data_IF_124659372911
#
_entry.id   IF_124659372911
#
_cell.length_a   1.000
_cell.length_b   1.000
_cell.length_c   1.000
_cell.angle_alpha   90.00
_cell.angle_beta   90.00
_cell.angle_gamma   90.00
#
_symmetry.space_group_name_H-M   'P 1'
#
loop_
_entity.id
_entity.type
_entity.pdbx_description
1 polymer ?
#
# COMPACT_ATOMS: atom_id res chain seq x y z
N UNK A 1 -13.41 16.07 3.79
CA UNK A 1 -14.35 17.62 3.48
C UNK A 1 -14.57 18.21 4.07
N UNK A 2 -15.81 17.58 5.27
CA UNK A 2 -16.35 18.31 6.59
C UNK A 2 -15.34 19.35 7.30
N UNK A 3 -14.38 19.43 7.71
CA UNK A 3 -13.39 19.73 8.37
C UNK A 3 -12.69 21.17 7.52
N UNK A 4 -12.48 20.83 5.91
CA UNK A 4 -12.39 21.72 5.42
C UNK A 4 -13.30 23.32 4.96
N UNK A 5 -14.75 22.48 4.99
CA UNK A 5 -15.57 23.34 4.68
C UNK A 5 -15.77 24.35 6.21
N UNK A 6 -15.66 23.29 7.41
CA UNK A 6 -15.75 23.96 8.54
C UNK A 6 -14.52 24.95 8.71
N UNK A 7 -13.85 25.06 8.02
CA UNK A 7 -12.81 26.28 8.36
C UNK A 7 -12.82 27.10 7.23
N UNK A 8 -13.96 27.29 6.09
CA UNK A 8 -14.24 28.28 5.23
C UNK A 8 -13.44 28.07 4.19
N UNK A 9 -13.19 27.03 3.93
CA UNK A 9 -12.80 26.47 2.59
C UNK A 9 -13.53 26.15 1.49
N UNK A 10 -13.09 26.80 0.55
CA UNK A 10 -14.25 25.63 -1.05
C UNK A 10 -13.29 24.78 -1.23
N UNK A 11 -14.26 23.18 -0.83
CA UNK A 11 -13.79 22.15 -0.81
C UNK A 11 -14.53 21.19 -1.96
N UNK A 12 -13.70 20.45 -2.87
CA UNK A 12 -14.52 19.41 -3.80
C UNK A 12 -13.84 18.22 -3.99
N UNK A 13 -14.18 17.16 -4.33
CA UNK A 13 -13.83 15.45 -4.39
C UNK A 13 -13.78 15.66 -6.27
N UNK A 14 -13.35 14.51 -6.26
CA UNK A 14 -13.37 13.87 -7.39
C UNK A 14 -13.23 12.22 -6.93
N UNK A 15 -14.24 11.39 -8.03
CA UNK A 15 -13.89 9.90 -8.23
C UNK A 15 -12.92 9.61 -8.76
N UNK A 16 -12.03 10.27 -9.39
CA UNK A 16 -10.85 9.39 -10.03
C UNK A 16 -10.90 9.41 -11.68
N UNK A 17 -12.53 9.56 -12.13
CA UNK A 17 -12.46 9.48 -13.61
C UNK A 17 -13.15 8.04 -13.89
N UNK A 18 -13.72 7.85 -12.55
CA UNK A 18 -14.52 6.31 -12.83
C UNK A 18 -15.36 5.60 -12.07
N UNK A 19 -16.46 5.49 -11.85
CA UNK A 19 -17.71 5.44 -10.87
C UNK A 19 -18.08 3.65 -10.15
N UNK A 20 -17.02 3.21 -10.25
CA UNK A 20 -16.89 1.81 -10.23
C UNK A 20 -15.61 1.72 -8.94
N UNK A 21 -15.92 0.77 -8.07
CA UNK A 21 -14.74 0.74 -6.70
C UNK A 21 -14.21 -1.16 -7.51
N UNK A 22 -15.18 -1.97 -8.75
CA UNK A 22 -14.41 -2.92 -8.59
C UNK A 22 -13.39 -2.97 -9.73
N UNK A 23 -12.23 -3.61 -9.54
CA UNK A 23 -11.17 -3.02 -10.19
C UNK A 23 -11.08 -3.74 -12.11
N UNK A 24 -11.49 -4.71 -12.32
CA UNK A 24 -11.94 -5.35 -13.59
C UNK A 24 -13.02 -4.25 -14.39
N UNK A 25 -13.81 -3.80 -13.73
CA UNK A 25 -14.51 -3.04 -14.58
C UNK A 25 -14.26 -1.41 -15.34
N UNK A 26 -13.33 -0.77 -14.42
CA UNK A 26 -12.54 0.55 -14.56
C UNK A 26 -11.04 -0.03 -15.61
N UNK A 27 -10.16 -1.23 -15.51
CA UNK A 27 -9.47 -0.93 -15.67
C UNK A 27 -9.18 -1.73 -16.64
N UNK A 28 -10.07 -2.75 -17.24
CA UNK A 28 -10.22 -3.56 -18.60
C UNK A 28 -11.47 -3.24 -19.11
N UNK A 29 -10.89 -2.90 -21.06
CA UNK A 29 -12.05 -2.82 -21.88
C UNK A 29 -12.46 -4.43 -21.77
N UNK A 30 -13.53 -4.34 -22.20
CA UNK A 30 -14.67 -5.90 -22.60
C UNK A 30 -13.67 -6.82 -22.99
N UNK A 31 -12.74 -6.33 -24.13
CA UNK A 31 -12.05 -7.73 -24.66
C UNK A 31 -10.62 -7.74 -23.60
N UNK A 32 -10.62 -7.61 -22.80
CA UNK A 32 -9.18 -7.80 -21.95
C UNK A 32 -8.12 -6.58 -21.89
N UNK A 33 -8.06 -5.78 -23.10
CA UNK A 33 -6.84 -4.82 -22.86
C UNK A 33 -7.13 -3.83 -21.85
N UNK A 34 -6.19 -2.91 -21.01
CA UNK A 34 -6.29 -2.03 -20.68
C UNK A 34 -6.69 -0.68 -20.87
N UNK A 35 -7.90 -0.05 -20.25
CA UNK A 35 -8.36 1.35 -20.33
C UNK A 35 -7.50 2.22 -19.91
N UNK A 36 -6.70 2.57 -20.51
CA UNK A 36 -5.59 3.42 -20.45
C UNK A 36 -6.27 5.02 -20.22
N UNK A 37 -7.12 5.05 -20.78
CA UNK A 37 -7.72 6.61 -20.09
C UNK A 37 -8.14 6.38 -18.77
N UNK A 38 -8.78 5.67 -18.43
CA UNK A 38 -8.95 4.89 -17.06
C UNK A 38 -7.93 5.21 -15.75
N UNK A 39 -7.12 4.55 -16.74
CA UNK A 39 -6.03 4.25 -15.46
C UNK A 39 -4.76 5.83 -15.78
N UNK A 40 -5.00 6.56 -16.49
CA UNK A 40 -4.40 7.82 -16.77
C UNK A 40 -5.16 8.91 -15.79
N UNK A 41 -6.28 8.61 -15.80
CA UNK A 41 -7.41 9.42 -14.83
C UNK A 41 -7.35 9.39 -13.57
N UNK A 42 -6.39 8.24 -12.98
CA UNK A 42 -6.43 7.15 -11.78
C UNK A 42 -5.14 7.78 -11.10
N UNK A 43 -4.17 7.92 -12.37
CA UNK A 43 -2.91 8.11 -12.43
C UNK A 43 -2.76 9.78 -11.42
N UNK A 44 -3.06 10.43 -12.85
CA UNK A 44 -3.19 12.26 -12.78
C UNK A 44 -4.08 12.80 -13.45
N UNK A 45 -4.13 12.21 -15.04
CA UNK A 45 -5.15 13.56 -15.52
C UNK A 45 -6.55 13.69 -14.50
N UNK A 46 -7.52 13.28 -14.45
CA UNK A 46 -8.52 13.47 -13.71
C UNK A 46 -8.79 14.89 -12.69
N UNK A 47 -7.15 14.39 -11.58
CA UNK A 47 -7.24 15.25 -10.55
C UNK A 47 -6.49 16.86 -11.15
N UNK A 48 -6.10 16.87 -12.28
CA UNK A 48 -5.26 18.19 -13.16
C UNK A 48 -7.01 19.14 -13.57
N UNK A 49 -7.54 18.28 -14.58
CA UNK A 49 -8.85 18.45 -15.11
C UNK A 49 -9.85 19.49 -13.51
N UNK A 50 -9.37 18.44 -12.96
CA UNK A 50 -10.66 18.49 -12.12
C UNK A 50 -10.01 20.27 -11.09
N UNK A 51 -8.66 19.78 -10.38
CA UNK A 51 -8.20 21.48 -10.08
C UNK A 51 -8.46 22.05 -10.86
N UNK A 52 -8.56 22.70 -12.23
CA UNK A 52 -9.00 23.18 -13.13
C UNK A 52 -10.67 23.93 -12.82
N UNK A 53 -11.01 22.78 -13.27
CA UNK A 53 -12.35 23.06 -13.05
C UNK A 53 -12.94 23.41 -11.69
N UNK A 54 -12.83 22.72 -10.71
CA UNK A 54 -13.09 23.82 -9.43
C UNK A 54 -12.31 25.55 -9.18
N UNK A 55 -11.40 25.61 -9.30
CA UNK A 55 -10.64 26.66 -9.28
C UNK A 55 -11.69 27.97 -10.05
N UNK A 56 -12.31 27.54 -11.42
CA UNK A 56 -12.81 28.20 -11.99
C UNK A 56 -14.43 28.16 -11.55
N UNK A 57 -15.17 27.05 -11.32
CA UNK A 57 -16.32 27.47 -10.17
C UNK A 57 -16.14 28.36 -8.98
N UNK A 58 -14.95 27.84 -8.17
CA UNK A 58 -14.81 28.80 -7.29
C UNK A 58 -14.45 30.32 -7.71
N UNK A 59 -14.25 30.54 -8.64
CA UNK A 59 -13.90 32.07 -8.89
C UNK A 59 -15.07 32.73 -9.26
N UNK A 60 -15.99 32.00 -10.64
CA UNK A 60 -17.53 32.11 -10.65
C UNK A 60 -18.04 32.55 -9.86
N UNK A 61 -18.23 31.62 -8.80
CA UNK A 61 -18.94 32.00 -7.62
C UNK A 61 -18.67 33.17 -6.63
N UNK A 62 -17.68 33.05 -6.44
CA UNK A 62 -16.96 34.25 -5.02
C UNK A 62 -16.53 35.75 -5.92
N UNK A 63 -16.76 35.63 -7.01
CA UNK A 63 -16.17 37.14 -8.05
C UNK A 63 -14.92 36.85 -8.11
N UNK A 64 -13.99 36.07 -7.36
CA UNK A 64 -12.45 36.24 -7.54
C UNK A 64 -11.57 35.56 -7.43
N UNK A 65 -10.61 35.13 -8.01
CA UNK A 65 -9.75 33.96 -8.24
C UNK A 65 -9.56 33.14 -6.08
N UNK A 66 -9.10 31.78 -5.63
CA UNK A 66 -8.50 31.73 -4.40
C UNK A 66 -7.50 32.40 -4.66
N UNK A 67 -6.88 33.11 -3.51
CA UNK A 67 -5.29 33.44 -2.88
C UNK A 67 -4.50 32.26 -2.97
N UNK A 68 -4.87 31.33 -1.69
CA UNK A 68 -4.25 29.96 -1.63
C UNK A 68 -4.58 28.67 -2.33
N UNK A 69 -4.38 27.66 -2.76
CA UNK A 69 -4.95 26.58 -2.99
C UNK A 69 -4.27 25.53 -2.27
N UNK A 70 -4.95 24.37 -1.89
CA UNK A 70 -4.22 23.33 -1.14
C UNK A 70 -4.75 21.96 -1.58
N UNK A 71 -4.15 21.16 -1.75
CA UNK A 71 -4.33 19.74 -1.79
C UNK A 71 -4.12 18.66 -0.59
N UNK A 72 -5.04 17.88 -0.53
CA UNK A 72 -4.62 17.02 1.10
C UNK A 72 -5.48 15.42 0.69
N UNK A 73 -3.94 14.39 1.02
CA UNK A 73 -4.64 12.93 0.60
C UNK A 73 -3.63 12.25 1.52
N UNK A 74 -4.58 10.96 1.70
CA UNK A 74 -3.77 9.74 2.14
C UNK A 74 -4.03 8.31 1.50
N UNK A 75 -3.06 7.86 1.29
CA UNK A 75 -2.50 6.58 0.80
C UNK A 75 -2.40 6.76 -0.56
N UNK A 76 -3.38 6.86 -1.73
CA UNK A 76 -3.82 7.07 -3.12
C UNK A 76 -4.16 7.75 -2.82
N UNK A 77 -4.69 8.67 -2.21
CA UNK A 77 -4.51 10.62 -2.52
C UNK A 77 -3.64 11.34 -1.81
N UNK A 78 -2.54 10.15 -1.18
CA UNK A 78 -0.96 10.94 -1.19
C UNK A 78 -0.25 10.50 -2.45
N UNK A 79 -0.40 9.83 -2.71
CA UNK A 79 0.23 9.32 -4.43
C UNK A 79 -0.58 10.51 -5.33
N UNK A 80 -1.53 10.70 -5.36
CA UNK A 80 -2.01 11.66 -6.08
C UNK A 80 -1.81 12.94 -6.22
N UNK A 81 -1.59 13.55 -4.43
CA UNK A 81 -0.94 14.88 -4.06
C UNK A 81 0.75 14.89 -4.71
N UNK A 82 1.61 13.68 -4.74
CA UNK A 82 2.82 13.82 -5.20
C UNK A 82 2.81 14.03 -6.28
N UNK A 83 1.91 13.35 -7.72
CA UNK A 83 1.61 13.25 -9.09
C UNK A 83 1.60 14.50 -9.20
N UNK A 84 0.44 15.39 -8.79
CA UNK A 84 0.34 16.64 -9.07
C UNK A 84 1.66 17.37 -9.21
N UNK A 85 2.28 17.02 -7.71
CA UNK A 85 3.84 17.63 -7.68
C UNK A 85 4.62 17.98 -8.40
N UNK A 86 4.69 16.66 -9.03
CA UNK A 86 5.54 16.06 -9.95
C UNK A 86 5.42 16.97 -11.27
N UNK A 87 4.13 16.69 -11.61
CA UNK A 87 3.57 16.70 -13.39
C UNK A 87 3.38 18.66 -13.23
N UNK A 88 2.82 19.10 -12.19
CA UNK A 88 2.18 20.52 -12.13
C UNK A 88 2.09 21.51 -11.12
N UNK A 89 3.43 21.92 -10.95
CA UNK A 89 3.79 22.23 -9.79
C UNK A 89 3.28 23.09 -8.88
N UNK A 90 2.83 24.33 -10.35
CA UNK A 90 2.06 25.28 -10.05
C UNK A 90 0.78 25.28 -9.65
N UNK A 91 0.01 24.21 -9.45
CA UNK A 91 -1.17 23.83 -9.29
C UNK A 91 -2.25 24.25 -8.29
N UNK A 92 -1.12 24.00 -7.13
CA UNK A 92 -1.20 24.15 -5.21
C UNK A 92 0.03 25.19 -4.53
N UNK A 93 -0.53 25.67 -3.97
CA UNK A 93 -0.01 26.68 -3.13
C UNK A 93 0.93 25.62 -1.72
N UNK A 94 -0.05 24.41 -1.47
CA UNK A 94 0.73 23.94 -0.36
C UNK A 94 -0.24 22.32 -0.51
N UNK A 95 0.59 21.46 -0.21
CA UNK A 95 0.35 19.90 -0.47
C UNK A 95 0.38 19.11 0.56
N UNK A 96 -0.15 18.58 1.24
CA UNK A 96 -0.18 17.62 2.28
C UNK A 96 -0.20 16.11 2.26
N UNK A 97 0.56 15.27 2.15
CA UNK A 97 0.60 13.59 1.52
C UNK A 97 1.16 12.96 2.03
N UNK A 98 -0.04 12.22 2.70
CA UNK A 98 0.24 11.44 4.57
C UNK A 98 0.11 10.08 3.34
N UNK A 99 0.84 8.92 4.14
CA UNK A 99 1.42 7.68 3.71
C UNK A 99 1.34 7.57 1.80
N UNK A 100 2.07 8.10 1.26
CA UNK A 100 1.60 8.11 -0.32
C UNK A 100 2.27 6.81 -0.72
N UNK A 101 1.53 6.23 -1.53
CA UNK A 101 1.40 4.82 -2.44
C UNK A 101 2.86 5.22 -3.64
N UNK A 102 3.67 5.91 -3.73
CA UNK A 102 4.53 6.34 -4.46
C UNK A 102 5.25 4.97 -5.20
N UNK A 103 6.14 4.89 -6.00
CA UNK A 103 6.83 3.86 -6.70
C UNK A 103 5.35 2.21 -6.91
N UNK A 104 4.19 2.62 -7.13
CA UNK A 104 3.03 2.18 -7.12
C UNK A 104 2.76 1.14 -7.61
N UNK A 105 4.30 0.78 -8.99
CA UNK A 105 3.74 -1.01 -9.93
C UNK A 105 5.08 -1.41 -8.69
N UNK A 106 5.95 -1.31 -7.94
CA UNK A 106 6.46 -2.09 -6.93
C UNK A 106 5.93 -2.06 -5.83
N UNK A 107 4.87 -1.13 -5.21
CA UNK A 107 4.40 -1.43 -4.32
C UNK A 107 3.05 -2.54 -4.55
N UNK A 108 2.57 -2.19 -5.57
CA UNK A 108 1.84 -2.85 -5.01
C UNK A 108 1.70 -4.81 -5.86
N UNK A 109 2.76 -4.66 -6.38
CA UNK A 109 3.35 -6.26 -6.87
C UNK A 109 4.01 -6.49 -5.19
N UNK A 110 4.78 -6.05 -4.70
CA UNK A 110 5.38 -6.39 -3.36
C UNK A 110 4.00 -6.97 -2.68
N UNK A 111 2.99 -5.78 -2.08
CA UNK A 111 1.96 -6.34 -1.09
C UNK A 111 1.54 -8.17 -1.25
N UNK A 112 1.78 -7.96 -2.22
CA UNK A 112 1.13 -10.09 -2.33
C UNK A 112 2.40 -10.73 -2.08
N UNK A 113 3.62 -9.81 -1.79
CA UNK A 113 4.57 -11.29 -1.29
C UNK A 113 4.34 -12.36 -0.20
N UNK A 114 3.71 -11.51 0.88
CA UNK A 114 3.50 -12.43 1.99
C UNK A 114 2.77 -13.51 2.15
N UNK A 115 1.31 -13.14 1.32
CA UNK A 115 0.36 -13.97 0.94
C UNK A 115 1.40 -15.33 -0.27
N UNK A 116 1.98 -15.10 -1.07
CA UNK A 116 2.60 -16.03 -2.01
C UNK A 116 3.72 -16.58 -1.11
N UNK A 117 4.66 -16.41 -0.37
CA UNK A 117 4.98 -16.90 0.60
C UNK A 117 4.40 -18.19 1.13
N UNK A 118 3.43 -17.93 1.87
CA UNK A 118 2.43 -19.02 2.21
C UNK A 118 1.65 -19.84 0.91
N UNK A 119 1.53 -19.46 0.20
CA UNK A 119 1.23 -20.55 -1.05
C UNK A 119 2.21 -21.42 -1.47
N UNK A 120 3.49 -20.52 -1.33
CA UNK A 120 4.82 -21.75 -1.77
C UNK A 120 4.99 -22.72 -0.68
N UNK A 121 4.59 -22.33 0.58
CA UNK A 121 4.84 -23.42 1.87
C UNK A 121 3.72 -24.08 1.54
N UNK A 122 2.70 -24.02 1.06
CA UNK A 122 1.57 -24.51 1.40
C UNK A 122 1.34 -24.35 2.69
N UNK A 123 1.42 -23.68 3.89
CA UNK A 123 1.22 -23.41 5.00
C UNK A 123 0.79 -21.69 5.37
N UNK A 124 -0.55 -21.95 6.26
CA UNK A 124 -1.02 -20.62 6.53
C UNK A 124 -1.16 -20.56 8.28
N UNK A 125 -0.40 -20.01 8.77
CA UNK A 125 -0.25 -19.67 10.07
C UNK A 125 -1.84 -18.61 10.84
N UNK A 126 -2.10 -18.99 11.59
CA UNK A 126 -3.24 -18.36 12.62
C UNK A 126 -2.74 -17.19 12.29
N UNK A 127 -3.33 -16.35 12.36
CA UNK A 127 -3.62 -14.42 13.16
C UNK A 127 -2.54 -14.10 14.31
N UNK A 128 -3.02 -14.87 14.84
CA UNK A 128 -2.21 -14.93 16.54
C UNK A 128 -0.75 -15.23 16.61
N UNK A 129 -0.50 -16.24 15.52
CA UNK A 129 0.70 -16.65 15.58
C UNK A 129 1.75 -15.31 15.17
N UNK A 130 1.30 -14.62 14.40
CA UNK A 130 2.10 -13.32 13.56
C UNK A 130 2.01 -12.39 14.29
N UNK A 131 0.70 -11.73 14.96
CA UNK A 131 0.69 -10.81 16.00
C UNK A 131 1.97 -11.32 17.14
N UNK A 132 1.94 -12.58 17.70
CA UNK A 132 2.48 -12.60 18.83
C UNK A 132 4.35 -12.71 18.49
N UNK A 133 4.47 -13.15 16.94
CA UNK A 133 5.97 -12.18 16.31
C UNK A 133 6.11 -10.84 16.70
N UNK A 134 4.85 -9.99 16.07
CA UNK A 134 5.38 -8.89 15.91
C UNK A 134 5.25 -7.81 17.27
N UNK A 135 4.42 -8.56 18.09
CA UNK A 135 4.10 -8.09 19.88
C UNK A 135 6.04 -8.53 20.24
N UNK A 136 6.09 -9.63 20.08
CA UNK A 136 7.49 -9.96 20.44
C UNK A 136 9.10 -9.42 19.92
N UNK A 137 8.61 -8.81 18.66
CA UNK A 137 9.63 -7.41 18.01
C UNK A 137 9.30 -6.49 18.62
N UNK A 138 8.08 -5.88 18.98
CA UNK A 138 8.10 -4.92 20.09
C UNK A 138 8.94 -4.61 21.17
N UNK A 139 8.36 -5.68 22.09
CA UNK A 139 9.29 -5.87 23.37
C UNK A 139 10.39 -6.08 23.30
N UNK A 140 11.31 -6.88 22.27
CA UNK A 140 12.52 -6.68 21.96
C UNK A 140 13.20 -5.50 21.54
N UNK A 141 12.44 -4.35 21.21
CA UNK A 141 13.17 -3.26 20.63
C UNK A 141 12.43 -2.35 20.90
N UNK A 142 11.55 -2.03 22.05
CA UNK A 142 10.87 -0.84 22.54
C UNK A 142 11.95 0.20 22.84
N UNK A 143 12.62 0.05 24.01
CA UNK A 143 13.82 0.44 24.73
C UNK A 143 14.62 1.06 24.00
N UNK A 144 14.73 0.77 22.76
CA UNK A 144 15.41 1.46 21.67
C UNK A 144 15.69 3.09 21.04
N UNK A 145 14.96 3.43 21.42
CA UNK A 145 14.45 4.78 21.43
C UNK A 145 14.67 5.67 22.49
N UNK A 146 15.05 5.07 23.89
CA UNK A 146 15.26 5.17 25.34
C UNK A 146 13.72 5.67 25.83
N UNK A 147 12.46 4.93 25.33
CA UNK A 147 11.38 5.18 26.09
C UNK A 147 10.83 3.61 26.46
N UNK A 148 10.18 2.77 26.90
CA UNK A 148 9.26 2.04 27.35
C UNK A 148 7.93 2.22 27.19
N UNK A 149 7.24 2.43 25.70
CA UNK A 149 6.00 2.73 25.94
C UNK A 149 4.70 1.84 24.64
N UNK A 150 5.81 1.00 24.29
CA UNK A 150 4.84 -0.24 23.47
C UNK A 150 4.79 0.67 21.62
N UNK A 151 5.85 1.68 21.82
CA UNK A 151 5.71 2.57 19.98
C UNK A 151 7.53 2.10 19.89
N UNK A 152 7.74 1.79 18.53
CA UNK A 152 9.15 1.68 17.81
C UNK A 152 9.58 2.85 17.57
N UNK A 153 9.86 3.76 18.01
CA UNK A 153 10.08 5.18 17.02
C UNK A 153 11.24 4.77 16.48
N UNK A 154 12.30 3.97 16.92
CA UNK A 154 13.52 3.61 16.59
C UNK A 154 13.74 2.34 15.73
N UNK A 155 12.81 2.73 14.47
CA UNK A 155 12.08 1.46 13.80
C UNK A 155 13.85 0.79 12.87
N UNK A 156 14.63 1.15 12.51
CA UNK A 156 15.88 0.60 11.70
C UNK A 156 17.31 -0.42 12.70
N UNK A 157 16.74 -0.08 13.92
CA UNK A 157 17.68 -0.56 15.13
C UNK A 157 17.63 -1.73 15.34
N UNK A 158 16.07 -2.27 15.13
CA UNK A 158 15.80 -3.32 15.63
C UNK A 158 16.00 -5.23 15.25
N UNK A 159 17.09 -5.73 15.37
CA UNK A 159 17.73 -6.96 15.11
C UNK A 159 16.91 -7.86 15.81
N UNK A 160 15.92 -7.84 16.30
CA UNK A 160 14.80 -9.00 16.73
C UNK A 160 14.64 -10.00 15.14
N UNK A 161 14.92 -11.30 15.34
CA UNK A 161 14.90 -12.62 14.67
C UNK A 161 13.51 -13.54 14.92
N UNK A 162 12.39 -13.07 13.96
CA UNK A 162 10.97 -13.93 14.42
C UNK A 162 11.51 -15.10 14.15
N UNK A 163 12.70 -16.13 14.27
CA UNK A 163 13.25 -17.56 14.23
C UNK A 163 13.29 -18.19 15.95
N UNK A 164 13.49 -16.99 16.70
CA UNK A 164 13.88 -17.09 17.97
C UNK A 164 12.73 -16.96 18.91
N UNK A 165 11.24 -17.19 18.68
CA UNK A 165 9.69 -17.51 19.17
C UNK A 165 9.30 -18.51 18.81
N UNK A 166 9.79 -18.94 17.73
CA UNK A 166 9.30 -20.22 17.27
C UNK A 166 9.42 -21.56 18.69
N UNK A 167 8.03 -21.97 18.80
CA UNK A 167 7.71 -23.50 19.33
C UNK A 167 7.20 -22.25 20.93
N UNK A 168 7.06 -21.38 20.81
CA UNK A 168 6.45 -20.56 22.20
C UNK A 168 5.24 -20.76 21.86
N UNK A 169 4.23 -20.97 23.09
CA UNK A 169 3.12 -21.21 22.95
C UNK A 169 2.60 -19.70 23.46
N UNK A 170 1.25 -19.81 22.47
CA UNK A 170 0.46 -18.22 22.55
C UNK A 170 -0.86 -19.07 22.68
N UNK A 171 -1.42 -17.95 23.25
CA UNK A 171 -3.05 -18.50 23.12
C UNK A 171 -3.89 -17.26 22.01
N UNK A 172 -4.65 -18.39 20.79
CA UNK A 172 -5.48 -17.95 19.77
C UNK A 172 -6.62 -18.25 20.00
N UNK A 173 -7.34 -16.63 20.32
CA UNK A 173 -8.59 -16.22 20.68
C UNK A 173 -9.74 -16.47 19.84
N UNK A 174 -9.44 -16.56 18.79
CA UNK A 174 -10.50 -16.97 17.38
C UNK A 174 -10.72 -18.09 17.62
N UNK A 175 -9.86 -19.40 18.11
CA UNK A 175 -9.36 -20.71 18.14
C UNK A 175 -10.11 -21.27 19.59
N UNK A 176 -9.90 -20.04 20.52
CA UNK A 176 -9.78 -20.57 22.64
C UNK A 176 -8.61 -21.76 22.54
N UNK A 177 -8.04 -22.24 21.92
CA UNK A 177 -6.96 -23.04 22.29
C UNK A 177 -5.42 -22.56 22.08
N UNK A 178 -4.58 -22.73 23.20
CA UNK A 178 -3.49 -22.16 22.98
C UNK A 178 -2.43 -23.45 21.58
N UNK A 179 -1.63 -22.57 21.27
CA UNK A 179 -1.11 -22.88 19.66
C UNK A 179 0.21 -22.93 19.64
N UNK A 180 1.30 -23.39 18.97
CA UNK A 180 2.49 -22.61 18.99
C UNK A 180 2.83 -22.28 17.81
N UNK A 181 3.61 -20.94 17.90
CA UNK A 181 4.36 -20.59 16.60
C UNK A 181 5.17 -21.31 16.09
N UNK A 182 4.63 -21.43 14.85
CA UNK A 182 5.07 -22.14 13.09
C UNK A 182 6.39 -21.85 13.13
N UNK A 183 7.10 -22.57 12.19
CA UNK A 183 7.67 -21.77 11.27
C UNK A 183 7.48 -21.45 10.24
N UNK A 184 6.22 -21.40 9.64
CA UNK A 184 6.02 -20.60 8.72
C UNK A 184 5.51 -19.45 9.18
N UNK A 185 5.11 -19.19 10.07
CA UNK A 185 5.10 -17.99 10.76
C UNK A 185 5.67 -17.16 10.93
N UNK A 186 6.94 -17.68 11.47
CA UNK A 186 8.26 -16.83 11.28
C UNK A 186 8.74 -16.42 9.94
N UNK A 187 8.89 -17.44 8.73
CA UNK A 187 9.73 -17.18 7.32
C UNK A 187 8.63 -16.19 6.85
N UNK A 188 7.16 -16.26 7.03
CA UNK A 188 6.45 -15.28 6.62
C UNK A 188 6.53 -13.59 7.49
N UNK A 189 6.61 -13.70 8.73
CA UNK A 189 7.04 -12.40 8.84
C UNK A 189 8.36 -11.94 8.54
N UNK A 190 9.26 -13.25 8.40
CA UNK A 190 10.46 -12.57 8.03
C UNK A 190 10.54 -11.74 6.39
N UNK A 191 9.99 -12.65 5.41
CA UNK A 191 9.78 -11.85 4.27
C UNK A 191 8.96 -10.74 4.12
N UNK A 192 7.90 -10.81 4.94
CA UNK A 192 7.14 -9.15 5.12
C UNK A 192 7.92 -8.26 5.70
N UNK A 193 8.94 -8.45 6.43
CA UNK A 193 10.08 -7.00 6.75
C UNK A 193 11.03 -7.20 6.35
N UNK A 194 11.49 -7.92 5.50
CA UNK A 194 12.96 -8.16 5.14
C UNK A 194 12.73 -7.79 3.09
N UNK A 195 11.14 -8.01 2.95
CA UNK A 195 10.85 -7.27 1.57
C UNK A 195 10.90 -8.09 0.47
N UNK A 196 10.75 -8.25 -0.82
CA UNK A 196 10.83 -8.99 -1.93
C UNK A 196 11.99 -9.33 -2.47
N UNK A 197 11.88 -10.58 -2.74
CA UNK A 197 12.98 -11.26 -3.39
C UNK A 197 12.77 -12.27 -4.37
N UNK A 198 13.26 -12.25 -5.65
CA UNK A 198 13.62 -13.12 -6.76
C UNK A 198 13.46 -14.29 -6.04
N UNK A 199 13.72 -15.39 -7.35
CA UNK A 199 13.91 -17.05 -6.61
C UNK A 199 15.24 -17.65 -6.74
N UNK A 200 16.13 -16.71 -7.38
CA UNK A 200 17.51 -16.17 -6.87
C UNK A 200 17.81 -15.25 -5.72
N UNK A 201 17.26 -14.85 -5.02
CA UNK A 201 17.39 -14.05 -3.58
C UNK A 201 17.96 -12.82 -4.05
N UNK A 202 17.48 -12.43 -5.17
CA UNK A 202 17.82 -10.95 -5.67
C UNK A 202 16.86 -10.26 -4.83
N UNK A 203 17.33 -8.92 -4.22
CA UNK A 203 16.43 -7.66 -4.17
C UNK A 203 15.40 -7.28 -4.82
N UNK A 204 14.29 -7.00 -4.52
CA UNK A 204 13.15 -6.58 -5.40
C UNK A 204 12.27 -5.57 -4.81
N UNK A 205 11.99 -5.41 -3.60
CA UNK A 205 11.76 -4.30 -2.79
C UNK A 205 11.47 -4.32 -1.47
N UNK A 206 11.41 -3.18 -0.48
CA UNK A 206 11.29 -3.19 0.96
C UNK A 206 10.48 -3.73 1.68
N UNK A 207 10.22 -3.77 2.64
CA UNK A 207 9.32 -4.61 3.47
C UNK A 207 9.03 -3.87 4.76
N UNK A 208 8.03 -4.57 5.53
CA UNK A 208 7.34 -3.53 6.51
C UNK A 208 8.27 -3.25 7.50
N UNK A 209 7.84 -2.33 8.21
CA UNK A 209 8.20 -2.35 9.58
C UNK A 209 7.91 -3.37 10.63
N UNK A 210 9.36 -3.70 11.79
CA UNK A 210 8.60 -4.70 12.69
C UNK A 210 7.53 -4.79 13.27
N UNK A 211 7.03 -3.48 13.40
CA UNK A 211 6.12 -3.16 14.65
C UNK A 211 4.59 -3.13 13.44
N UNK A 212 4.46 -3.10 12.52
CA UNK A 212 3.68 -2.79 11.46
C UNK A 212 2.29 -4.38 11.63
N UNK A 213 1.12 -4.27 12.00
CA UNK A 213 0.46 -4.99 12.06
C UNK A 213 0.62 -6.74 10.63
N UNK A 214 0.89 -7.56 10.63
CA UNK A 214 1.12 -8.75 9.80
C UNK A 214 0.19 -8.93 9.29
N UNK A 215 -1.41 -8.77 9.85
CA UNK A 215 -2.16 -9.21 9.57
C UNK A 215 -3.07 -8.65 7.93
N UNK A 216 -2.26 -7.29 7.96
CA UNK A 216 -2.74 -6.28 6.53
C UNK A 216 -2.08 -6.97 5.49
N UNK A 217 -1.24 -7.56 5.42
CA UNK A 217 -0.65 -8.77 4.35
C UNK A 217 -0.58 -9.69 4.38
N UNK A 218 -0.27 -10.29 5.74
CA UNK A 218 -0.11 -11.87 5.57
C UNK A 218 -1.59 -12.47 6.54
N UNK A 219 -2.78 -11.96 5.63
CA UNK A 219 -4.05 -12.31 6.18
C UNK A 219 -4.12 -13.62 5.98
N UNK A 220 -4.98 -14.53 7.50
CA UNK A 220 -5.58 -15.78 7.21
C UNK A 220 -6.86 -16.03 7.63
N UNK A 221 -7.77 -16.92 6.98
CA UNK A 221 -8.93 -17.51 7.55
C UNK A 221 -8.94 -18.97 8.14
N UNK A 222 -9.51 -18.97 9.43
CA UNK A 222 -9.58 -20.54 9.27
C UNK A 222 -10.59 -20.89 10.12
N UNK A 223 -10.79 -22.11 9.50
CA UNK A 223 -12.07 -23.62 10.34
C UNK A 223 -12.05 -23.84 11.18
N UNK A 224 -12.31 -22.54 12.85
CA UNK A 224 -12.07 -22.96 13.69
C UNK A 224 -13.36 -23.77 14.36
N UNK A 225 -14.15 -23.83 13.71
CA UNK A 225 -15.19 -25.11 14.11
C UNK A 225 -15.31 -25.98 13.31
N UNK A 226 -14.64 -26.48 12.80
CA UNK A 226 -14.54 -27.42 11.92
C UNK A 226 -13.04 -28.47 12.02
N UNK A 227 -12.72 -27.87 10.35
CA UNK A 227 -11.36 -28.92 10.04
C UNK A 227 -10.10 -28.17 11.07
N UNK A 228 -9.86 -26.67 11.26
CA UNK A 228 -8.84 -26.20 11.89
C UNK A 228 -8.15 -25.37 10.68
N UNK A 229 -8.67 -26.14 9.48
CA UNK A 229 -7.28 -25.64 8.11
C UNK A 229 -7.56 -24.14 8.23
N UNK A 230 -6.54 -23.39 7.87
CA UNK A 230 -6.26 -21.99 7.46
C UNK A 230 -5.97 -21.93 6.04
N UNK A 231 -6.63 -20.88 5.63
CA UNK A 231 -6.58 -20.29 3.73
C UNK A 231 -6.29 -18.83 3.70
N UNK A 232 -5.37 -18.50 3.16
CA UNK A 232 -4.35 -17.50 2.69
C UNK A 232 -6.17 -16.27 2.21
N UNK A 233 -6.13 -15.08 2.78
CA UNK A 233 -6.91 -13.55 2.32
C UNK A 233 -6.27 -12.71 1.70
N UNK A 234 -5.48 -13.12 0.46
CA UNK A 234 -4.84 -11.99 -0.20
C UNK A 234 -5.72 -10.65 0.00
N UNK A 235 -4.83 -9.12 0.05
CA UNK A 235 -4.94 -7.70 -0.37
C UNK A 235 -5.75 -7.79 -1.47
N UNK A 236 -6.80 -7.09 -1.51
CA UNK A 236 -7.93 -7.28 -3.09
C UNK A 236 -6.67 -5.94 -4.04
N UNK A 237 -6.22 -5.33 -3.29
CA UNK A 237 -5.50 -4.29 -4.20
C UNK A 237 -4.39 -5.27 -4.92
N UNK A 238 -3.50 -6.06 -4.04
CA UNK A 238 -2.27 -6.66 -5.03
C UNK A 238 -2.56 -7.79 -5.85
N UNK A 239 -3.74 -8.71 -5.51
CA UNK A 239 -4.53 -9.72 -6.04
C UNK A 239 -5.07 -8.79 -7.76
N UNK A 240 -5.93 -7.82 -7.49
CA UNK A 240 -6.09 -7.37 -8.23
C UNK A 240 -5.38 -6.37 -9.48
N UNK A 241 -4.40 -6.17 -8.96
CA UNK A 241 -3.17 -5.46 -9.77
C UNK A 241 -2.25 -6.59 -10.40
N UNK A 242 -2.16 -7.73 -10.10
CA UNK A 242 -1.54 -9.10 -10.80
C UNK A 242 -2.61 -9.42 -11.77
N UNK A 243 -3.87 -10.03 -11.39
CA UNK A 243 -5.06 -10.39 -12.38
C UNK A 243 -5.47 -9.14 -13.56
N UNK A 244 -5.48 -7.96 -12.72
CA UNK A 244 -6.44 -7.08 -14.15
C UNK A 244 -5.01 -6.24 -14.42
N UNK A 245 -4.04 -5.69 -14.03
CA UNK A 245 -3.21 -4.60 -14.51
C UNK A 245 -2.33 -5.36 -15.06
N UNK A 246 -1.20 -6.52 -14.60
CA UNK A 246 -0.60 -7.48 -15.23
C UNK A 246 -0.97 -8.29 -16.30
N UNK A 247 -1.55 -9.10 -15.65
CA UNK A 247 -1.86 -10.27 -16.75
C UNK A 247 -3.25 -9.95 -17.62
N UNK A 248 -4.13 -9.06 -17.38
CA UNK A 248 -5.13 -8.36 -17.73
C UNK A 248 -6.08 -9.75 -18.12
N UNK A 249 -6.69 -10.72 -17.52
CA UNK A 249 -7.04 -11.86 -17.55
C UNK A 249 -7.67 -11.61 -16.11
N UNK A 250 -9.16 -12.37 -16.42
CA UNK A 250 -10.26 -12.76 -15.43
C UNK A 250 -10.68 -13.66 -15.18
N UNK A 251 -9.75 -14.33 -15.26
CA UNK A 251 -9.95 -15.94 -15.20
C UNK A 251 -8.87 -16.56 -14.27
N UNK A 252 -7.81 -15.31 -14.28
CA UNK A 252 -6.29 -15.76 -13.73
C UNK A 252 -6.47 -15.97 -12.22
N UNK A 253 -6.06 -16.85 -11.50
CA UNK A 253 -5.59 -17.68 -10.24
C UNK A 253 -4.31 -16.99 -9.85
N UNK A 254 -4.83 -16.24 -9.24
CA UNK A 254 -3.41 -15.58 -7.63
C UNK A 254 -3.16 -16.55 -6.98
N UNK A 255 -3.73 -17.76 -6.82
CA UNK A 255 -3.01 -18.37 -6.12
C UNK A 255 -1.96 -19.45 -6.68
N UNK A 256 -1.87 -19.83 -7.71
CA UNK A 256 -1.04 -20.19 -8.63
C UNK A 256 0.45 -19.76 -9.21
N UNK A 257 0.47 -18.27 -8.87
CA UNK A 257 1.70 -17.28 -9.14
C UNK A 257 2.73 -18.39 -8.39
N UNK A 258 3.69 -18.70 -9.29
CA UNK A 258 5.10 -19.18 -8.74
C UNK A 258 5.82 -18.08 -8.03
N UNK A 259 6.85 -18.52 -7.77
CA UNK A 259 8.26 -17.80 -6.93
C UNK A 259 9.03 -16.85 -8.55
N UNK A 260 8.97 -18.05 -9.32
CA UNK A 260 9.74 -17.54 -10.74
C UNK A 260 8.86 -17.08 -11.65
N UNK A 261 8.01 -16.76 -11.60
CA UNK A 261 6.11 -15.97 -12.31
C UNK A 261 6.70 -14.41 -11.53
N UNK A 262 6.49 -14.31 -10.01
CA UNK A 262 6.71 -13.35 -9.34
C UNK A 262 7.91 -12.69 -9.71
N UNK A 263 9.09 -12.82 -9.60
CA UNK A 263 10.26 -12.03 -10.36
C UNK A 263 9.64 -11.32 -11.72
N UNK A 264 9.00 -11.85 -12.32
CA UNK A 264 8.39 -11.22 -14.24
C UNK A 264 7.06 -10.61 -13.98
N UNK A 265 6.51 -10.91 -12.53
CA UNK A 265 5.80 -10.20 -13.07
C UNK A 265 6.24 -8.73 -12.23
N UNK A 266 7.17 -8.41 -11.73
CA UNK A 266 7.81 -7.26 -10.67
C UNK A 266 8.33 -6.69 -11.93
N UNK A 267 9.06 -7.63 -12.97
CA UNK A 267 9.63 -6.59 -13.77
C UNK A 267 8.72 -6.05 -14.91
N UNK A 268 7.64 -6.91 -15.07
CA UNK A 268 6.57 -6.51 -15.90
C UNK A 268 5.35 -5.20 -15.84
N UNK A 269 5.70 -5.14 -14.28
CA UNK A 269 5.16 -3.95 -13.48
C UNK A 269 5.48 -2.57 -13.66
N UNK A 270 7.10 -2.75 -13.90
CA UNK A 270 7.68 -1.92 -13.86
C UNK A 270 7.50 -1.18 -15.29
N UNK A 271 7.98 -2.12 -16.28
CA UNK A 271 7.91 -1.87 -17.80
C UNK A 271 6.79 -1.04 -17.77
N UNK A 272 5.21 -1.62 -17.73
CA UNK A 272 4.28 -0.89 -17.85
C UNK A 272 3.72 0.11 -17.29
N UNK A 273 4.28 0.66 -16.20
CA UNK A 273 3.36 1.17 -15.21
C UNK A 273 4.04 2.10 -14.31
N UNK A 274 5.35 2.48 -14.63
CA UNK A 274 6.48 3.19 -13.77
C UNK A 274 6.04 4.97 -14.69
N UNK A 275 5.91 4.54 -15.55
CA UNK A 275 4.97 5.85 -16.24
C UNK A 275 4.08 6.81 -15.45
N UNK A 276 2.60 5.16 -16.06
CA UNK A 276 1.52 6.17 -15.66
C UNK A 276 1.58 6.52 -13.74
N UNK A 277 1.57 5.21 -13.53
CA UNK A 277 1.39 5.34 -11.81
C UNK A 277 2.47 5.56 -10.87
N UNK A 278 3.73 5.17 -11.03
CA UNK A 278 4.74 5.12 -10.40
C UNK A 278 5.24 6.39 -9.15
N UNK A 279 4.78 7.87 -10.03
CA UNK A 279 4.82 8.60 -9.03
C UNK A 279 6.11 9.06 -8.27
N UNK A 280 6.99 8.48 -8.92
CA UNK A 280 8.48 8.17 -8.02
C UNK A 280 9.65 9.30 -8.43
N UNK A 281 9.29 10.50 -9.38
CA UNK A 281 10.11 11.62 -9.78
C UNK A 281 10.85 12.66 -8.16
N UNK A 282 11.45 12.82 -8.41
CA UNK A 282 12.31 12.98 -6.98
C UNK A 282 12.33 14.63 -7.71
N UNK A 283 12.43 14.90 -8.76
CA UNK A 283 12.51 16.28 -9.04
C UNK A 283 10.98 17.36 -9.01
N UNK A 284 11.46 18.22 -8.14
CA UNK A 284 10.19 18.78 -7.54
C UNK A 284 10.50 20.44 -7.48
N UNK A 285 11.38 20.83 -8.01
CA UNK A 285 12.47 21.99 -8.35
C UNK A 285 10.80 23.01 -8.54
N UNK A 286 10.50 22.66 -9.57
CA UNK A 286 9.51 23.18 -10.09
C UNK A 286 8.19 23.72 -8.79
N UNK A 287 7.88 23.13 -7.82
CA UNK A 287 7.42 23.54 -6.68
C UNK A 287 7.91 24.61 -5.87
N UNK A 288 9.17 24.47 -5.57
CA UNK A 288 9.98 25.66 -4.87
C UNK A 288 9.67 26.74 -5.33
N UNK A 289 10.27 26.70 -6.91
CA UNK A 289 10.07 27.81 -7.88
C UNK A 289 8.47 28.56 -7.86
N UNK A 290 7.73 27.84 -7.35
CA UNK A 290 6.37 28.35 -7.54
C UNK A 290 5.89 29.05 -6.12
N UNK A 291 7.24 28.64 -4.80
CA UNK A 291 7.04 29.01 -3.59
C UNK A 291 5.92 28.14 -3.04
N UNK A 292 5.26 27.04 -3.56
CA UNK A 292 5.11 25.93 -2.99
C UNK A 292 5.63 24.87 -1.97
N UNK A 293 4.54 24.39 -1.37
CA UNK A 293 5.58 23.49 0.07
C UNK A 293 4.47 22.32 0.42
N UNK A 294 5.48 21.39 0.58
CA UNK A 294 5.07 20.19 0.28
C UNK A 294 5.39 19.69 1.85
N UNK A 295 4.37 19.06 2.54
CA UNK A 295 3.99 18.11 3.71
C UNK A 295 3.77 17.01 3.74
N UNK A 296 5.10 15.57 3.98
CA UNK A 296 4.46 14.66 3.59
C UNK A 296 4.78 13.79 5.13
N UNK A 297 3.80 12.51 5.67
CA UNK A 297 3.49 12.30 6.54
C UNK A 297 3.77 10.77 6.66
N UNK A 298 4.02 9.38 7.64
CA UNK A 298 3.41 8.33 6.88
C UNK A 298 4.00 7.36 8.74
N UNK A 299 2.86 7.20 8.96
CA UNK A 299 3.03 6.41 9.67
C UNK A 299 3.86 5.11 10.01
N UNK A 300 4.95 5.11 11.24
CA UNK A 300 5.92 4.41 11.36
C UNK A 300 5.66 2.87 11.50
N UNK A 301 4.37 2.43 11.37
CA UNK A 301 3.94 1.29 11.56
C UNK A 301 2.81 0.64 10.59
N UNK A 302 2.60 1.62 9.39
CA UNK A 302 2.07 1.30 8.06
C UNK A 302 2.26 0.04 7.51
#
# INVERSE_FOLDING_TARGET
MVGGMAQGYAVASSDGGHKTTVTEDWVLKRHGNINWPNVLNFGSVSLYDFTIICKQVTTAYYGKPPEYSYFTGYSTGGRQALALAQRWPGLYDGILSGAPGINYAELATWISYPQLIMNWLGEYPQLCETAAITQAAIEACDHLDGAVDGIRSNSKDCGFDPRKVVNTTVFCEESGIDTQISTSAAKVALAAWTGARSINGTFLWHGLAKDAPLSGLANTTCDYQGSGECSGVPYAIAKDWIQYFIYKDRSFDFNNVTHEQYGKIFHMALQQYTSPLGTSDPDVRGVKENGGKILMWHGVAD
#
